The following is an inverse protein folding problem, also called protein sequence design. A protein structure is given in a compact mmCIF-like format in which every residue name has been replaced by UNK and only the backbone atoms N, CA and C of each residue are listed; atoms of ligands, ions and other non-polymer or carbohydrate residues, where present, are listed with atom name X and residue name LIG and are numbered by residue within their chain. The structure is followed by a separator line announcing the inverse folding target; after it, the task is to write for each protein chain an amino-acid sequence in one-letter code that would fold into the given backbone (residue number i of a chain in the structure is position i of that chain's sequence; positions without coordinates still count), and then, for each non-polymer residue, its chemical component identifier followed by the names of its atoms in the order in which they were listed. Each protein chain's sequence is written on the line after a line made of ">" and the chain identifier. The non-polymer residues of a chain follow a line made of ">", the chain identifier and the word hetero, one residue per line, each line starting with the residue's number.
data_IF_558403943264
#
_entry.id   IF_558403943264
#
_cell.length_a   1.000
_cell.length_b   1.000
_cell.length_c   1.000
_cell.angle_alpha   90.00
_cell.angle_beta   90.00
_cell.angle_gamma   90.00
#
_symmetry.space_group_name_H-M   'P 1'
#
loop_
_entity.id
_entity.type
_entity.pdbx_description
1 polymer ?
#
# COMPACT_ATOMS: atom_id res chain seq x y z
N UNK A 1 6.03 15.63 6.08
CA UNK A 1 6.89 17.34 6.50
C UNK A 1 6.45 17.96 5.17
N UNK A 2 5.51 18.28 5.27
CA UNK A 2 4.81 19.77 4.71
C UNK A 2 4.84 20.86 5.15
N UNK A 3 6.54 21.18 5.24
CA UNK A 3 7.42 22.30 5.59
C UNK A 3 7.29 23.29 4.07
N UNK A 4 6.42 24.05 4.71
CA UNK A 4 6.23 25.37 3.48
C UNK A 4 7.70 25.81 3.35
N UNK A 5 8.79 26.22 4.21
CA UNK A 5 10.09 26.13 4.05
C UNK A 5 10.58 25.73 2.79
N UNK A 6 10.63 24.40 2.64
CA UNK A 6 10.93 23.95 1.00
C UNK A 6 10.67 23.61 0.03
N UNK A 7 9.60 24.59 -0.09
CA UNK A 7 9.37 25.00 -1.84
C UNK A 7 10.08 26.27 -1.82
N UNK A 8 10.11 26.22 -3.46
CA UNK A 8 10.56 27.51 -3.89
C UNK A 8 9.73 28.75 -4.10
N UNK A 9 10.19 29.57 -4.08
CA UNK A 9 9.09 30.81 -5.07
C UNK A 9 8.11 30.68 -5.75
N UNK A 10 8.65 29.99 -6.97
CA UNK A 10 7.28 29.56 -7.62
C UNK A 10 6.35 28.64 -6.98
N UNK A 11 6.75 27.41 -6.59
CA UNK A 11 6.13 26.25 -6.49
C UNK A 11 5.40 27.05 -4.83
N UNK A 12 5.87 27.92 -4.58
CA UNK A 12 5.00 28.72 -3.64
C UNK A 12 3.36 29.74 -4.18
N UNK A 13 3.76 30.45 -5.59
CA UNK A 13 3.08 30.91 -6.50
C UNK A 13 1.94 29.80 -7.08
N UNK A 14 2.83 28.92 -6.90
CA UNK A 14 1.81 28.02 -8.23
C UNK A 14 0.16 27.18 -6.73
N UNK A 15 1.26 26.99 -5.57
CA UNK A 15 0.04 26.56 -4.31
C UNK A 15 -0.80 27.88 -3.84
N UNK A 16 -0.38 28.88 -3.93
CA UNK A 16 -1.23 30.41 -4.04
C UNK A 16 -2.39 30.49 -4.77
N UNK A 17 -1.99 30.18 -6.28
CA UNK A 17 -3.04 30.10 -7.52
C UNK A 17 -3.72 28.97 -7.26
N UNK A 18 -3.81 27.70 -6.80
CA UNK A 18 -4.62 26.32 -6.60
C UNK A 18 -5.26 26.76 -5.45
N UNK A 19 -4.66 27.55 -4.49
CA UNK A 19 -5.47 27.80 -3.19
C UNK A 19 -6.52 28.99 -3.35
N UNK A 20 -6.51 29.97 -4.87
CA UNK A 20 -7.32 30.52 -5.23
C UNK A 20 -8.47 30.32 -6.25
N UNK A 21 -7.91 29.49 -7.33
CA UNK A 21 -8.59 28.90 -8.14
C UNK A 21 -9.75 27.91 -7.51
N UNK A 22 -9.17 26.80 -6.90
CA UNK A 22 -10.13 25.76 -6.54
C UNK A 22 -10.76 26.09 -5.60
N UNK A 23 -10.16 27.36 -4.64
CA UNK A 23 -11.08 27.82 -3.29
C UNK A 23 -11.35 26.78 -2.63
N UNK A 24 -13.00 26.67 -2.03
CA UNK A 24 -13.46 25.77 -1.05
C UNK A 24 -14.45 24.65 -1.21
N UNK A 25 -14.02 24.85 -2.62
CA UNK A 25 -15.24 23.64 -3.65
C UNK A 25 -14.75 22.38 -3.99
N UNK A 26 -13.30 22.66 -4.34
CA UNK A 26 -12.48 21.09 -5.07
C UNK A 26 -11.62 21.29 -4.12
N UNK A 27 -11.13 19.95 -2.99
CA UNK A 27 -10.33 19.12 -3.06
C UNK A 27 -9.01 18.90 -3.59
N UNK A 28 -7.73 19.78 -3.06
CA UNK A 28 -6.49 19.01 -3.60
C UNK A 28 -5.12 19.08 -2.70
N UNK A 29 -4.33 18.24 -3.55
CA UNK A 29 -2.80 17.59 -2.69
C UNK A 29 -1.70 17.84 -3.16
N UNK A 30 -0.55 18.87 -2.95
CA UNK A 30 0.65 19.07 -3.64
C UNK A 30 1.79 18.04 -3.10
N UNK A 31 2.62 17.45 -3.56
CA UNK A 31 3.92 16.99 -2.96
C UNK A 31 4.96 17.49 -3.68
N UNK A 32 6.05 17.37 -3.22
CA UNK A 32 7.48 17.41 -3.85
C UNK A 32 7.77 16.24 -4.08
N UNK A 33 8.06 16.42 -5.45
CA UNK A 33 8.66 14.93 -6.20
C UNK A 33 10.53 15.33 -5.76
N UNK A 34 10.92 13.48 -6.09
CA UNK A 34 12.58 13.89 -5.93
C UNK A 34 13.35 14.79 -6.92
N UNK A 35 12.50 14.76 -8.54
CA UNK A 35 12.81 16.25 -9.51
C UNK A 35 12.77 17.08 -8.91
N UNK A 36 12.56 17.79 -7.57
CA UNK A 36 12.04 19.09 -7.21
C UNK A 36 10.79 19.66 -8.11
N UNK A 37 9.78 18.70 -8.50
CA UNK A 37 8.80 19.13 -9.09
C UNK A 37 7.55 18.91 -8.13
N UNK A 38 6.94 20.26 -8.20
CA UNK A 38 5.53 19.94 -7.61
C UNK A 38 4.52 19.24 -8.07
N UNK A 39 4.41 18.38 -7.97
CA UNK A 39 2.83 17.52 -8.28
C UNK A 39 2.15 17.53 -7.20
N UNK A 40 0.58 17.80 -8.19
CA UNK A 40 -0.68 18.55 -7.84
C UNK A 40 -1.50 17.10 -8.16
N UNK A 41 -2.07 16.76 -7.18
CA UNK A 41 -3.71 16.18 -7.53
C UNK A 41 -5.23 17.00 -6.58
N UNK A 42 -5.59 16.53 -8.39
CA UNK A 42 -6.84 17.60 -7.84
C UNK A 42 -7.96 16.58 -8.12
N UNK A 43 -8.65 16.67 -6.79
CA UNK A 43 -10.42 15.65 -7.59
C UNK A 43 -11.43 16.18 -8.27
N UNK A 44 -10.86 15.11 -9.25
CA UNK A 44 -11.77 15.39 -10.45
C UNK A 44 -10.96 14.91 -11.59
N UNK A 45 -9.59 14.97 -11.74
CA UNK A 45 -8.59 14.95 -12.64
C UNK A 45 -8.06 13.39 -12.77
N UNK A 46 -7.91 12.63 -13.42
CA UNK A 46 -7.66 11.44 -13.45
C UNK A 46 -6.16 11.36 -13.73
N UNK A 47 -5.31 12.23 -13.96
CA UNK A 47 -3.93 12.67 -14.00
C UNK A 47 -3.08 13.69 -12.83
N UNK A 48 -2.00 13.18 -12.46
CA UNK A 48 -1.55 14.02 -11.70
C UNK A 48 -0.67 14.99 -12.28
N UNK A 49 -0.93 16.52 -11.79
CA UNK A 49 -0.47 17.50 -12.71
C UNK A 49 1.14 17.87 -12.09
N UNK A 50 1.95 17.98 -13.03
CA UNK A 50 3.55 18.42 -12.51
C UNK A 50 3.76 19.93 -12.78
N UNK A 51 4.19 20.21 -12.29
CA UNK A 51 4.93 22.07 -12.85
C UNK A 51 6.30 21.63 -13.23
N UNK A 52 6.94 22.38 -14.16
CA UNK A 52 7.97 22.38 -14.82
C UNK A 52 9.29 22.20 -14.28
N UNK A 53 10.64 21.83 -14.72
CA UNK A 53 11.32 21.65 -13.53
C UNK A 53 12.53 23.31 -13.48
N UNK A 54 11.94 24.26 -14.28
CA UNK A 54 12.41 25.69 -14.94
C UNK A 54 11.85 26.90 -14.08
N UNK A 55 11.89 27.03 -12.67
CA UNK A 55 11.75 27.87 -11.83
C UNK A 55 11.46 29.27 -12.67
N UNK A 56 12.40 29.22 -13.31
CA UNK A 56 13.42 30.72 -14.32
C UNK A 56 12.63 31.45 -15.06
N UNK A 57 11.54 30.28 -15.49
CA UNK A 57 10.66 30.73 -16.65
C UNK A 57 9.22 31.53 -16.27
N UNK A 58 9.27 33.03 -16.85
CA UNK A 58 7.99 33.07 -16.01
C UNK A 58 6.73 32.82 -16.72
N UNK A 59 6.91 32.35 -18.00
CA UNK A 59 6.16 31.19 -18.68
C UNK A 59 4.95 30.00 -18.34
N UNK A 60 6.28 29.54 -17.95
CA UNK A 60 6.08 28.50 -17.05
C UNK A 60 5.26 28.35 -15.80
N UNK A 61 4.50 29.70 -15.15
CA UNK A 61 4.38 29.74 -14.44
C UNK A 61 2.58 29.95 -14.68
N UNK A 62 2.55 30.59 -16.24
CA UNK A 62 1.35 31.05 -16.65
C UNK A 62 0.84 29.79 -17.65
N UNK A 63 1.72 28.78 -18.23
CA UNK A 63 1.48 27.82 -18.85
C UNK A 63 1.11 26.77 -17.85
N UNK A 64 1.37 26.67 -16.66
CA UNK A 64 1.04 25.59 -15.81
C UNK A 64 -0.33 25.74 -15.51
N UNK A 65 -0.80 27.28 -15.38
CA UNK A 65 -1.80 27.67 -14.77
C UNK A 65 -2.98 27.47 -15.65
N UNK A 66 -2.79 28.24 -17.22
CA UNK A 66 -3.33 27.84 -18.35
C UNK A 66 -3.97 26.00 -18.12
N UNK A 67 -3.06 25.45 -18.04
CA UNK A 67 -2.98 24.26 -18.29
C UNK A 67 -4.19 23.80 -17.14
N UNK A 68 -3.91 24.18 -16.06
CA UNK A 68 -4.92 23.57 -14.63
C UNK A 68 -6.26 24.42 -15.29
N UNK A 69 -6.33 25.36 -15.40
CA UNK A 69 -7.53 25.89 -16.42
C UNK A 69 -8.34 25.42 -17.19
N UNK A 70 -7.32 24.67 -18.12
CA UNK A 70 -8.46 24.06 -19.17
C UNK A 70 -8.49 22.60 -18.65
N UNK A 71 -8.15 21.79 -18.00
CA UNK A 71 -8.11 20.46 -17.27
C UNK A 71 -9.55 21.12 -16.51
N UNK A 72 -9.54 21.82 -15.83
CA UNK A 72 -10.93 21.75 -14.54
C UNK A 72 -12.15 22.44 -15.80
N UNK A 73 -11.97 23.00 -17.03
CA UNK A 73 -12.97 23.20 -17.62
C UNK A 73 -13.48 21.92 -18.42
N UNK A 74 -12.66 21.36 -18.70
CA UNK A 74 -12.66 19.51 -19.27
C UNK A 74 -13.91 18.65 -18.52
N UNK A 75 -13.46 18.95 -16.98
CA UNK A 75 -14.52 18.36 -15.70
C UNK A 75 -15.66 19.58 -15.69
N UNK A 76 -16.16 20.06 -16.02
CA UNK A 76 -17.04 21.35 -16.25
C UNK A 76 -17.75 20.53 -16.80
N UNK A 77 -17.06 20.72 -18.42
CA UNK A 77 -17.95 20.37 -19.35
C UNK A 77 -18.37 18.78 -19.68
N UNK A 78 -17.75 18.07 -19.42
CA UNK A 78 -18.08 16.31 -18.72
C UNK A 78 -19.48 16.67 -18.11
N UNK A 79 -19.24 17.01 -16.78
CA UNK A 79 -20.10 16.74 -15.92
C UNK A 79 -21.52 17.48 -16.23
N UNK A 80 -21.15 18.50 -17.05
CA UNK A 80 -22.47 19.40 -18.26
C UNK A 80 -23.40 18.34 -18.52
N UNK A 81 -22.54 17.48 -19.41
CA UNK A 81 -22.66 16.79 -20.98
C UNK A 81 -23.57 15.33 -20.34
N UNK A 82 -22.81 14.95 -19.40
CA UNK A 82 -23.40 13.98 -18.17
C UNK A 82 -24.66 14.05 -18.21
N UNK A 83 -24.83 15.47 -17.01
CA UNK A 83 -26.38 15.66 -16.94
C UNK A 83 -27.12 16.21 -17.82
N UNK A 84 -27.12 16.36 -19.22
CA UNK A 84 -27.57 16.15 -20.13
C UNK A 84 -28.50 15.32 -20.94
N UNK A 85 -27.55 14.02 -21.10
CA UNK A 85 -28.41 12.20 -21.46
C UNK A 85 -29.09 12.14 -20.47
N UNK A 86 -28.90 12.30 -19.39
CA UNK A 86 -30.25 11.67 -18.41
C UNK A 86 -31.51 12.62 -18.76
N UNK A 87 -32.11 12.21 -19.14
CA UNK A 87 -34.06 12.58 -19.20
C UNK A 87 -34.82 12.26 -18.26
N UNK A 88 -35.00 13.12 -17.50
CA UNK A 88 -35.79 13.12 -16.10
C UNK A 88 -34.81 13.20 -14.81
N UNK A 89 -34.64 14.39 -14.46
CA UNK A 89 -34.17 14.47 -12.87
C UNK A 89 -34.37 16.28 -13.14
N UNK A 90 -35.71 16.58 -12.01
CA UNK A 90 -36.10 18.01 -11.85
C UNK A 90 -34.68 19.14 -11.85
N UNK A 91 -35.55 20.35 -12.89
CA UNK A 91 -34.18 21.55 -13.22
C UNK A 91 -33.57 21.73 -11.37
N UNK A 92 -32.52 20.93 -10.85
CA UNK A 92 -31.25 21.95 -10.63
C UNK A 92 -31.12 22.66 -10.83
N UNK A 93 -31.46 24.39 -10.41
CA UNK A 93 -30.99 25.58 -10.99
C UNK A 93 -29.26 25.45 -11.15
N UNK A 94 -29.01 25.70 -12.11
CA UNK A 94 -27.33 26.57 -12.47
C UNK A 94 -26.65 27.32 -11.74
N UNK A 95 -27.53 27.56 -10.04
CA UNK A 95 -26.58 28.77 -9.41
C UNK A 95 -27.24 28.49 -7.75
N UNK A 96 -25.99 27.46 -7.62
CA UNK A 96 -25.35 27.72 -6.18
C UNK A 96 -23.99 28.15 -5.93
N UNK A 97 -24.56 29.77 -7.11
CA UNK A 97 -23.16 30.48 -6.71
C UNK A 97 -23.49 31.94 -5.58
N UNK A 98 -24.85 31.39 -4.98
CA UNK A 98 -26.06 32.70 -4.37
C UNK A 98 -26.17 31.62 -2.96
N UNK A 99 -25.16 32.92 -1.43
CA UNK A 99 -25.30 32.90 -0.19
C UNK A 99 -25.08 32.03 0.80
N UNK A 100 -23.90 30.93 -0.07
CA UNK A 100 -22.63 30.70 0.93
C UNK A 100 -21.96 32.04 1.33
N UNK A 101 -22.23 32.81 2.38
CA UNK A 101 -21.58 34.36 3.15
C UNK A 101 -20.13 34.06 2.92
N UNK A 102 -19.88 34.75 2.12
CA UNK A 102 -18.28 34.77 1.92
C UNK A 102 -17.39 34.93 3.50
N UNK A 103 -17.71 34.74 4.70
CA UNK A 103 -17.50 34.54 5.64
C UNK A 103 -17.23 32.88 6.20
N UNK A 104 -18.00 32.17 5.40
CA UNK A 104 -17.86 30.78 5.67
C UNK A 104 -17.10 30.64 5.04
N UNK A 105 -17.00 31.01 3.72
CA UNK A 105 -15.83 30.56 2.90
C UNK A 105 -14.58 30.64 3.63
N UNK A 106 -14.29 31.85 4.01
CA UNK A 106 -13.16 32.56 4.49
C UNK A 106 -12.74 31.16 5.77
N UNK A 107 -13.76 30.85 6.79
CA UNK A 107 -13.85 29.70 7.59
C UNK A 107 -13.30 28.52 7.07
N UNK A 108 -13.70 28.29 5.89
CA UNK A 108 -13.59 26.80 5.38
C UNK A 108 -12.10 27.23 5.06
N UNK A 109 -11.97 27.71 4.09
CA UNK A 109 -10.52 28.43 3.97
C UNK A 109 -9.00 28.20 4.81
N UNK A 110 -9.73 28.86 6.39
CA UNK A 110 -8.95 28.81 7.58
C UNK A 110 -8.59 27.92 8.00
N UNK A 111 -9.49 27.06 8.19
CA UNK A 111 -9.75 25.44 8.51
C UNK A 111 -8.62 24.59 7.36
N UNK A 112 -9.20 24.43 6.54
CA UNK A 112 -8.24 23.63 5.47
C UNK A 112 -6.54 23.71 5.41
N UNK A 113 -6.62 25.51 5.24
CA UNK A 113 -5.14 25.71 5.85
C UNK A 113 -4.25 24.77 6.89
N UNK A 114 -5.16 25.27 8.09
CA UNK A 114 -4.65 24.55 9.33
C UNK A 114 -4.29 23.34 9.66
N UNK A 115 -5.24 22.60 8.89
CA UNK A 115 -5.44 20.75 8.83
C UNK A 115 -4.33 20.39 7.90
N UNK A 116 -3.96 21.22 6.56
CA UNK A 116 -2.73 21.43 5.54
C UNK A 116 -1.27 21.53 6.40
N UNK A 117 -1.25 21.96 7.20
CA UNK A 117 -0.39 21.88 8.11
C UNK A 117 0.14 21.47 9.26
N UNK A 118 -0.95 20.31 9.69
CA UNK A 118 -1.10 19.08 10.77
C UNK A 118 -0.96 17.72 9.82
N UNK A 119 -1.56 17.81 8.31
CA UNK A 119 -1.97 16.41 7.81
C UNK A 119 -0.79 15.10 8.24
N UNK A 120 0.63 15.80 8.28
CA UNK A 120 1.43 14.50 8.41
C UNK A 120 1.35 14.06 9.80
N UNK A 121 0.90 14.85 10.92
CA UNK A 121 0.72 14.52 12.22
C UNK A 121 -0.69 13.19 12.49
N UNK A 122 -1.67 14.04 11.67
CA UNK A 122 -3.17 13.71 11.89
C UNK A 122 -2.60 12.37 11.33
N UNK A 123 -1.96 12.27 9.83
CA UNK A 123 -1.49 10.78 9.43
C UNK A 123 -0.90 9.57 10.22
N UNK A 124 0.31 10.29 10.67
CA UNK A 124 0.60 9.35 12.01
C UNK A 124 0.34 9.38 13.05
N UNK A 125 -1.13 9.64 13.56
CA UNK A 125 -1.87 9.71 14.85
C UNK A 125 -2.68 8.50 14.56
N UNK A 126 -3.32 8.62 13.38
CA UNK A 126 -4.05 7.86 12.32
C UNK A 126 -3.30 5.94 12.27
N UNK A 127 -2.19 5.99 12.23
CA UNK A 127 -1.16 5.04 12.27
C UNK A 127 -1.05 4.13 12.87
N UNK A 128 -0.88 4.86 14.48
CA UNK A 128 0.12 4.83 15.77
C UNK A 128 -1.47 3.93 16.40
N UNK A 129 -2.56 4.68 15.98
CA UNK A 129 -4.30 4.27 17.12
C UNK A 129 -4.72 2.99 16.32
N UNK A 130 -4.49 2.99 14.35
CA UNK A 130 -4.68 1.79 14.12
C UNK A 130 -3.88 0.43 14.54
N UNK A 131 -2.75 0.72 14.47
CA UNK A 131 -1.97 -0.38 15.27
C UNK A 131 -2.04 -0.83 16.44
N UNK A 132 -2.58 0.46 17.42
CA UNK A 132 -2.83 -0.21 18.42
C UNK A 132 -4.33 -0.82 18.55
N UNK A 133 -4.94 -0.81 18.26
CA UNK A 133 -6.46 -0.80 18.25
C UNK A 133 -7.07 -2.31 17.45
N UNK A 134 -5.78 -2.08 16.50
CA UNK A 134 -6.17 -3.63 15.03
C UNK A 134 -7.63 -3.46 14.78
N UNK A 135 -7.86 -1.94 14.81
CA UNK A 135 -9.61 -1.86 14.10
C UNK A 135 -9.52 -0.41 12.98
N UNK A 136 -10.34 -0.32 11.96
CA UNK A 136 -10.33 0.45 10.97
C UNK A 136 -11.10 1.42 11.10
N UNK A 137 -12.52 1.30 11.75
CA UNK A 137 -13.96 1.84 11.92
C UNK A 137 -13.73 2.85 12.59
N UNK A 138 -12.78 3.30 13.58
CA UNK A 138 -12.57 4.17 14.22
C UNK A 138 -12.25 5.57 13.67
N UNK A 139 -11.76 5.06 12.19
CA UNK A 139 -11.24 6.27 11.76
C UNK A 139 -11.87 7.75 10.98
N UNK A 140 -13.22 6.95 10.74
CA UNK A 140 -14.12 7.94 10.15
C UNK A 140 -14.58 9.10 11.31
N UNK A 141 -14.57 8.59 12.61
CA UNK A 141 -15.32 9.08 13.87
C UNK A 141 -14.16 9.95 14.01
N UNK A 142 -13.05 9.60 14.40
CA UNK A 142 -11.94 10.45 14.55
C UNK A 142 -11.41 11.85 13.55
N UNK A 143 -11.70 11.62 12.35
CA UNK A 143 -11.47 12.86 11.00
C UNK A 143 -12.57 13.38 11.40
N UNK A 144 -13.79 13.23 12.03
CA UNK A 144 -15.11 13.90 12.58
C UNK A 144 -14.90 15.09 13.36
N UNK A 145 -14.34 14.32 14.59
CA UNK A 145 -13.55 14.57 15.82
C UNK A 145 -12.40 15.98 15.80
N UNK A 146 -11.45 15.53 14.56
CA UNK A 146 -11.03 16.27 14.47
C UNK A 146 -11.34 18.12 13.49
N UNK A 147 -12.07 17.64 12.44
CA UNK A 147 -12.78 18.83 12.25
C UNK A 147 -13.89 19.56 12.73
N UNK A 148 -14.27 18.99 13.88
CA UNK A 148 -15.04 19.64 14.63
C UNK A 148 -14.19 20.51 15.62
N UNK A 149 -12.96 19.63 15.80
CA UNK A 149 -11.97 20.81 16.74
C UNK A 149 -11.80 21.55 15.88
N UNK A 150 -10.77 21.33 14.66
CA UNK A 150 -10.50 22.60 13.77
C UNK A 150 -11.52 23.67 13.75
N UNK A 151 -12.59 23.25 13.11
CA UNK A 151 -13.52 24.35 13.28
C UNK A 151 -13.95 25.73 14.50
N UNK A 152 -14.06 24.89 16.07
CA UNK A 152 -14.40 25.33 17.21
C UNK A 152 -13.56 25.93 17.30
N UNK A 153 -11.67 25.39 17.15
CA UNK A 153 -10.73 26.49 17.45
C UNK A 153 -10.55 27.58 16.14
N UNK A 154 -10.68 27.71 15.16
CA UNK A 154 -11.03 28.78 14.34
C UNK A 154 -12.19 29.81 14.76
N UNK A 155 -13.40 28.99 15.25
CA UNK A 155 -14.48 29.50 15.37
C UNK A 155 -14.04 30.73 17.21
N UNK A 156 -13.43 29.99 17.63
CA UNK A 156 -13.02 30.95 19.35
C UNK A 156 -11.79 32.06 18.84
N UNK A 157 -11.01 31.84 17.99
CA UNK A 157 -10.15 32.66 17.31
C UNK A 157 -10.50 33.85 16.21
N UNK A 158 -11.98 33.92 15.69
CA UNK A 158 -12.48 34.63 15.37
C UNK A 158 -13.28 35.90 16.79
N UNK A 159 -13.00 36.64 16.80
CA UNK A 159 -13.71 37.44 17.25
C UNK A 159 -15.20 38.07 16.97
N UNK A 160 -15.30 38.16 15.79
CA UNK A 160 -17.05 37.47 15.53
C UNK A 160 -17.74 36.45 15.42
N UNK A 161 -18.62 36.23 16.44
CA UNK A 161 -19.51 35.03 16.30
C UNK A 161 -20.80 35.26 15.75
N UNK A 162 -20.72 35.46 14.38
CA UNK A 162 -22.06 35.15 13.54
C UNK A 162 -22.50 33.92 13.81
N UNK A 163 -23.62 34.17 14.02
CA UNK A 163 -24.54 32.95 14.51
C UNK A 163 -24.36 32.18 13.21
N UNK A 164 -24.28 30.81 13.38
CA UNK A 164 -23.72 29.74 12.26
C UNK A 164 -25.44 28.86 12.41
N UNK A 165 -26.34 28.63 11.34
CA UNK A 165 -27.49 27.85 11.62
C UNK A 165 -26.53 26.25 11.54
N UNK A 166 -27.68 25.70 12.34
CA UNK A 166 -26.92 24.11 12.74
C UNK A 166 -27.10 23.37 10.99
N UNK A 167 -27.86 23.69 9.86
CA UNK A 167 -27.70 23.33 8.38
C UNK A 167 -26.32 23.69 8.05
N UNK A 168 -25.89 24.92 7.65
CA UNK A 168 -24.86 25.72 7.19
C UNK A 168 -23.68 25.04 8.16
N UNK A 169 -23.57 24.58 9.54
CA UNK A 169 -22.95 23.90 10.10
C UNK A 169 -22.04 22.61 9.32
N UNK A 170 -23.46 22.12 9.53
CA UNK A 170 -23.16 20.05 8.61
C UNK A 170 -22.66 20.78 7.40
N UNK A 171 -22.83 21.79 6.63
CA UNK A 171 -22.54 21.75 5.08
C UNK A 171 -20.71 21.96 5.08
N UNK A 172 -20.20 22.84 6.18
CA UNK A 172 -19.09 23.29 6.59
C UNK A 172 -17.98 22.35 6.81
N UNK A 173 -19.14 21.67 7.95
CA UNK A 173 -18.09 19.61 8.53
C UNK A 173 -17.68 19.40 7.36
N UNK A 174 -19.05 19.11 6.47
CA UNK A 174 -18.80 17.72 5.41
C UNK A 174 -18.17 18.71 4.19
N UNK A 175 -17.95 19.76 3.81
CA UNK A 175 -17.22 20.71 3.32
C UNK A 175 -15.20 19.96 3.59
N UNK A 176 -15.24 20.43 4.84
CA UNK A 176 -14.24 20.42 5.24
C UNK A 176 -13.72 19.05 5.50
N UNK A 177 -14.47 17.58 5.51
CA UNK A 177 -14.13 16.39 5.97
C UNK A 177 -13.87 15.85 4.02
N UNK A 178 -14.43 16.63 3.27
CA UNK A 178 -14.09 15.89 1.78
C UNK A 178 -13.03 16.79 1.97
N UNK A 179 -12.46 17.69 2.11
CA UNK A 179 -10.87 18.00 2.12
C UNK A 179 -9.93 17.19 3.06
N UNK A 180 -10.39 17.22 3.97
CA UNK A 180 -9.53 16.48 4.55
C UNK A 180 -9.31 14.14 4.57
N UNK A 181 -10.42 13.89 4.15
CA UNK A 181 -10.05 12.72 3.09
C UNK A 181 -9.65 12.27 1.81
N UNK A 182 -9.93 13.75 1.81
CA UNK A 182 -8.73 13.70 0.11
C UNK A 182 -7.25 13.94 0.77
N UNK A 183 -6.81 14.44 1.49
CA UNK A 183 -5.48 14.77 1.95
C UNK A 183 -5.29 13.84 3.14
N UNK A 184 -5.36 12.72 3.28
CA UNK A 184 -5.49 11.64 3.81
C UNK A 184 -5.32 10.08 3.25
N UNK A 185 -4.51 9.90 3.74
CA UNK A 185 -4.67 8.11 2.88
C UNK A 185 -6.38 7.17 3.36
N UNK A 186 -6.59 6.67 2.34
CA UNK A 186 -8.01 5.67 2.02
C UNK A 186 -7.65 4.57 3.28
N UNK A 187 -9.29 3.77 3.92
CA UNK A 187 -8.87 3.02 4.42
C UNK A 187 -8.28 1.76 4.23
N UNK A 188 -8.39 1.85 2.78
CA UNK A 188 -7.73 0.62 2.16
C UNK A 188 -6.11 0.68 2.30
N UNK A 189 -5.34 1.48 2.46
CA UNK A 189 -3.95 1.60 2.79
C UNK A 189 -3.30 1.45 4.30
N UNK A 190 -4.57 1.61 5.29
CA UNK A 190 -4.80 1.23 6.78
C UNK A 190 -4.86 -0.50 6.69
N UNK A 191 -5.79 -0.84 6.26
CA UNK A 191 -6.19 -2.34 6.12
C UNK A 191 -4.59 -3.20 5.24
N UNK A 192 -3.98 -2.49 4.89
CA UNK A 192 -3.09 -3.17 3.63
C UNK A 192 -1.74 -3.20 5.02
N UNK A 193 -1.97 -2.13 5.77
CA UNK A 193 -0.96 -1.96 6.83
C UNK A 193 -1.37 -2.62 7.70
N UNK A 194 -2.30 -3.35 8.07
CA UNK A 194 -2.74 -4.14 9.52
C UNK A 194 -2.36 -5.85 8.58
N UNK A 195 -2.61 -5.56 7.43
CA UNK A 195 -2.80 -7.03 6.69
C UNK A 195 -0.72 -7.24 7.09
N UNK A 196 0.37 -6.48 6.46
CA UNK A 196 1.81 -6.64 6.49
C UNK A 196 2.22 -6.77 7.87
N UNK A 197 1.17 -6.34 9.23
CA UNK A 197 1.88 -6.28 10.33
C UNK A 197 1.47 -8.06 10.65
N UNK A 198 0.44 -8.09 10.86
CA UNK A 198 -0.38 -9.54 10.52
C UNK A 198 0.64 -10.57 10.51
N UNK A 199 1.28 -10.66 8.91
CA UNK A 199 1.90 -11.50 8.58
C UNK A 199 3.61 -11.62 9.69
N UNK A 200 4.10 -10.16 9.48
CA UNK A 200 5.09 -10.17 10.37
C UNK A 200 5.00 -10.68 11.55
N UNK A 201 3.58 -10.59 12.59
CA UNK A 201 3.51 -11.54 13.76
C UNK A 201 3.30 -12.88 13.61
N UNK A 202 2.73 -13.41 12.57
CA UNK A 202 2.87 -14.28 12.33
C UNK A 202 4.21 -14.93 12.14
N UNK A 203 4.78 -14.62 11.55
CA UNK A 203 6.51 -14.93 11.19
C UNK A 203 7.56 -14.83 12.27
N UNK A 204 7.12 -13.54 13.19
CA UNK A 204 7.84 -13.77 14.26
C UNK A 204 7.31 -15.01 15.86
N UNK A 205 6.12 -15.32 15.52
CA UNK A 205 5.36 -16.15 16.26
C UNK A 205 6.02 -17.74 16.16
N UNK A 206 6.34 -17.95 14.61
CA UNK A 206 7.05 -19.18 14.13
C UNK A 206 8.22 -19.16 14.67
N UNK A 207 9.11 -18.04 14.64
CA UNK A 207 10.65 -18.28 15.37
C UNK A 207 10.84 -18.00 16.67
N UNK A 208 9.69 -17.68 17.60
CA UNK A 208 9.38 -17.94 18.79
C UNK A 208 9.39 -19.59 19.63
N UNK A 209 8.43 -20.51 18.36
CA UNK A 209 8.43 -21.92 18.68
C UNK A 209 9.57 -22.68 19.24
N UNK A 210 10.45 -21.79 17.80
CA UNK A 210 11.55 -22.92 17.72
C UNK A 210 12.75 -22.83 19.21
N UNK A 211 12.46 -21.59 19.55
CA UNK A 211 13.39 -20.90 20.85
C UNK A 211 13.04 -21.76 22.37
N UNK A 212 11.97 -22.21 22.29
CA UNK A 212 11.57 -23.04 23.57
C UNK A 212 11.61 -24.15 23.71
N UNK A 213 12.24 -24.77 22.58
CA UNK A 213 12.05 -26.41 22.95
C UNK A 213 13.23 -26.79 23.35
N UNK A 214 14.35 -26.15 23.32
CA UNK A 214 15.31 -26.47 24.31
C UNK A 214 16.07 -27.00 25.47
N UNK A 215 15.06 -26.42 26.49
CA UNK A 215 15.42 -26.54 28.36
C UNK A 215 14.22 -27.32 28.61
N UNK A 216 14.97 -28.89 28.64
CA UNK A 216 14.81 -29.44 29.99
C UNK A 216 14.93 -30.98 29.76
N UNK A 217 14.98 -31.36 31.02
CA UNK A 217 16.39 -32.63 30.37
C UNK A 217 15.66 -34.10 30.69
N UNK A 218 16.90 -34.90 30.23
CA UNK A 218 16.45 -36.38 30.30
C UNK A 218 15.71 -37.25 30.98
N UNK A 219 15.03 -37.90 31.21
CA UNK A 219 14.71 -39.39 31.45
C UNK A 219 14.54 -40.40 30.52
N UNK A 220 15.77 -41.79 30.98
CA UNK A 220 15.74 -42.68 30.04
C UNK A 220 14.15 -43.62 30.73
N UNK A 221 13.90 -44.64 30.07
CA UNK A 221 13.37 -45.66 30.44
C UNK A 221 12.77 -46.83 28.76
N UNK A 222 13.71 -47.79 28.34
CA UNK A 222 13.80 -48.65 28.05
C UNK A 222 11.89 -49.74 27.53
N UNK A 223 12.23 -50.27 26.55
CA UNK A 223 11.90 -51.32 25.95
C UNK A 223 10.55 -51.42 25.33
N UNK A 224 10.63 -52.23 24.15
CA UNK A 224 9.44 -53.35 23.47
C UNK A 224 9.44 -52.99 22.08
N UNK A 225 10.43 -53.92 20.91
CA UNK A 225 9.75 -55.27 20.41
C UNK A 225 8.38 -55.11 20.00
N UNK A 226 8.55 -55.10 18.49
CA UNK A 226 8.69 -55.94 17.29
C UNK A 226 8.19 -55.43 16.01
N UNK A 227 8.56 -55.49 14.91
CA UNK A 227 9.76 -56.55 14.31
C UNK A 227 9.68 -55.82 12.47
N UNK A 228 10.47 -56.06 12.22
CA UNK A 228 10.96 -56.46 10.56
C UNK A 228 10.34 -57.23 9.99
N UNK A 229 9.68 -56.89 8.27
CA UNK A 229 10.43 -57.75 7.69
C UNK A 229 11.11 -56.74 6.12
N UNK A 230 12.15 -57.05 5.73
CA UNK A 230 12.95 -57.46 4.27
C UNK A 230 12.73 -56.24 3.46
N UNK A 231 13.81 -55.48 3.13
CA UNK A 231 15.16 -55.95 2.20
C UNK A 231 15.16 -56.62 1.01
N UNK A 232 15.17 -55.83 0.15
CA UNK A 232 16.01 -55.75 -1.13
C UNK A 232 17.24 -55.01 -1.43
N UNK A 233 18.07 -55.23 -1.35
CA UNK A 233 19.22 -54.06 -1.79
C UNK A 233 19.53 -54.32 -2.93
N UNK A 234 20.46 -53.76 -3.95
CA UNK A 234 21.23 -53.95 -5.06
C UNK A 234 21.85 -52.46 -5.13
N UNK A 235 23.46 -53.11 -4.97
CA UNK A 235 24.42 -52.22 -5.36
C UNK A 235 24.65 -52.73 -7.09
N UNK A 236 25.27 -51.27 -7.28
CA UNK A 236 26.61 -50.59 -7.06
C UNK A 236 27.31 -50.08 -8.15
N UNK A 237 27.62 -48.63 -7.92
CA UNK A 237 28.47 -47.72 -8.26
C UNK A 237 29.09 -47.39 -9.83
N UNK A 238 29.97 -46.90 -9.94
CA UNK A 238 29.88 -45.76 -11.14
C UNK A 238 30.69 -45.28 -12.14
N UNK A 239 30.42 -44.32 -13.29
CA UNK A 239 31.15 -43.39 -13.71
C UNK A 239 30.92 -42.49 -14.46
N UNK A 240 31.03 -41.54 -14.52
CA UNK A 240 31.48 -40.83 -15.18
C UNK A 240 32.02 -40.09 -16.86
N UNK A 241 31.91 -39.36 -17.63
CA UNK A 241 32.33 -38.51 -18.36
C UNK A 241 31.27 -37.92 -19.59
N UNK A 242 31.62 -36.59 -19.99
CA UNK A 242 30.59 -35.62 -20.33
C UNK A 242 31.05 -35.79 -22.27
N UNK A 243 30.19 -35.73 -22.89
CA UNK A 243 29.87 -34.52 -24.02
C UNK A 243 28.93 -34.85 -24.96
N UNK A 244 28.13 -34.00 -25.46
CA UNK A 244 28.21 -33.04 -26.40
C UNK A 244 27.29 -34.01 -27.97
N UNK A 245 25.67 -33.37 -27.97
CA UNK A 245 25.01 -32.93 -29.42
C UNK A 245 23.99 -34.31 -29.57
N UNK A 246 22.94 -33.46 -29.75
CA UNK A 246 21.75 -34.04 -30.22
C UNK A 246 21.72 -35.07 -31.13
N UNK A 247 20.31 -36.21 -31.40
CA UNK A 247 19.09 -35.49 -31.89
C UNK A 247 17.74 -36.52 -31.64
N UNK A 248 16.66 -36.10 -30.75
CA UNK A 248 15.72 -37.13 -31.28
C UNK A 248 15.59 -38.54 -30.60
N UNK A 249 15.06 -38.67 -29.33
CA UNK A 249 13.79 -39.02 -29.03
C UNK A 249 13.35 -39.26 -27.38
N UNK A 250 11.87 -38.83 -27.57
CA UNK A 250 11.17 -39.24 -26.08
C UNK A 250 11.88 -39.02 -24.92
N UNK A 251 11.39 -37.58 -24.68
CA UNK A 251 11.40 -37.15 -22.93
C UNK A 251 9.66 -37.34 -22.15
N UNK A 252 9.86 -38.05 -21.55
CA UNK A 252 7.90 -38.63 -20.88
C UNK A 252 8.43 -37.68 -20.12
N UNK A 253 7.60 -36.66 -20.63
CA UNK A 253 6.98 -35.57 -19.70
C UNK A 253 6.80 -35.68 -18.37
N UNK A 254 7.07 -35.72 -17.24
CA UNK A 254 6.61 -35.70 -16.18
C UNK A 254 5.01 -34.91 -15.65
N UNK A 255 4.27 -35.46 -15.10
CA UNK A 255 2.38 -34.80 -15.57
C UNK A 255 2.69 -33.54 -15.40
N UNK A 256 3.63 -33.14 -13.98
CA UNK A 256 3.89 -31.45 -13.61
C UNK A 256 4.33 -30.72 -14.67
N UNK A 257 5.23 -31.41 -15.77
CA UNK A 257 5.84 -30.62 -16.35
C UNK A 257 5.08 -30.20 -17.66
N UNK A 258 3.47 -31.07 -17.78
CA UNK A 258 2.71 -30.89 -18.89
C UNK A 258 1.62 -30.11 -18.02
N UNK A 259 1.61 -30.00 -16.90
CA UNK A 259 0.90 -28.87 -16.09
C UNK A 259 0.62 -27.76 -16.63
N UNK A 260 2.30 -27.62 -15.84
CA UNK A 260 3.18 -26.32 -16.06
C UNK A 260 2.80 -25.49 -17.43
N UNK A 261 2.84 -26.54 -18.46
CA UNK A 261 2.98 -26.05 -20.13
C UNK A 261 1.51 -25.28 -20.61
N UNK A 262 0.58 -26.16 -19.84
CA UNK A 262 -1.17 -25.34 -20.15
C UNK A 262 -0.85 -23.84 -19.64
N UNK A 263 -1.88 -23.42 -20.19
CA UNK A 263 -2.24 -21.96 -19.96
C UNK A 263 -2.49 -21.28 -18.93
N UNK A 264 -2.31 -20.64 -18.22
CA UNK A 264 -3.00 -19.96 -16.90
C UNK A 264 -4.57 -20.37 -16.51
N UNK A 265 -5.00 -20.34 -17.35
CA UNK A 265 -6.90 -20.64 -17.67
C UNK A 265 -7.09 -21.77 -17.70
N UNK A 266 -6.25 -22.37 -17.96
CA UNK A 266 -6.46 -24.21 -17.99
C UNK A 266 -6.07 -24.98 -16.93
N UNK A 267 -4.85 -24.15 -16.53
CA UNK A 267 -4.23 -24.69 -15.33
C UNK A 267 -5.62 -24.36 -13.64
N UNK A 268 -6.00 -23.34 -14.18
CA UNK A 268 -6.88 -22.79 -12.79
C UNK A 268 -8.02 -23.48 -12.97
N UNK A 269 -8.65 -23.93 -14.49
CA UNK A 269 -9.78 -24.62 -15.07
C UNK A 269 -9.65 -26.20 -14.14
N UNK A 270 -8.73 -26.55 -14.13
CA UNK A 270 -8.09 -28.05 -13.64
C UNK A 270 -7.95 -28.56 -12.34
N UNK A 271 -7.38 -26.99 -11.58
CA UNK A 271 -7.67 -26.81 -10.19
C UNK A 271 -9.16 -26.70 -9.48
N UNK A 272 -9.94 -25.86 -10.28
CA UNK A 272 -11.49 -26.11 -9.55
C UNK A 272 -11.63 -27.23 -9.94
N UNK A 273 -11.46 -28.14 -10.39
CA UNK A 273 -11.61 -29.43 -10.36
C UNK A 273 -11.62 -30.37 -8.96
N UNK A 274 -11.00 -29.79 -8.58
CA UNK A 274 -10.17 -30.71 -7.40
C UNK A 274 -10.80 -30.07 -5.88
N UNK A 275 -10.90 -31.15 -5.33
CA UNK A 275 -11.38 -31.01 -3.64
C UNK A 275 -10.69 -30.49 -2.69
N UNK A 276 -11.42 -29.83 -1.90
CA UNK A 276 -10.61 -29.03 -0.98
C UNK A 276 -9.40 -29.83 -0.26
N UNK A 277 -9.65 -30.66 0.32
CA UNK A 277 -8.74 -31.74 0.50
C UNK A 277 -7.76 -32.14 -0.23
N UNK A 278 -7.68 -32.84 -1.59
CA UNK A 278 -6.96 -32.64 -2.19
C UNK A 278 -5.83 -31.55 -2.48
N UNK A 279 -6.79 -30.58 -2.46
CA UNK A 279 -5.45 -29.12 -2.73
C UNK A 279 -4.57 -28.52 -1.47
N UNK A 280 -5.45 -29.20 -0.59
CA UNK A 280 -4.58 -29.16 1.12
C UNK A 280 -3.57 -30.40 0.98
N UNK A 281 -3.85 -31.37 0.44
CA UNK A 281 -2.84 -32.13 0.12
C UNK A 281 -1.48 -31.82 -0.15
N UNK A 282 -2.18 -31.29 -1.83
CA UNK A 282 -1.01 -30.67 -3.00
C UNK A 282 -0.02 -29.61 -2.58
N UNK A 283 -0.73 -28.80 -1.30
CA UNK A 283 -0.17 -27.88 -0.78
C UNK A 283 1.23 -27.95 0.72
N UNK A 284 0.39 -29.28 0.99
CA UNK A 284 1.72 -30.25 2.07
C UNK A 284 2.89 -30.47 1.52
N UNK A 285 2.16 -31.23 0.73
CA UNK A 285 3.63 -32.15 -0.66
C UNK A 285 4.10 -31.28 -0.64
N UNK A 286 3.89 -29.99 -1.53
CA UNK A 286 5.02 -29.01 -2.07
C UNK A 286 5.64 -28.18 -1.12
N UNK A 287 5.26 -27.89 0.19
CA UNK A 287 5.49 -27.80 0.90
C UNK A 287 6.70 -28.53 1.89
N UNK A 288 6.87 -29.86 1.72
CA UNK A 288 7.60 -31.21 2.11
C UNK A 288 9.09 -30.93 1.13
N UNK A 289 8.29 -30.92 0.35
CA UNK A 289 9.46 -31.22 -1.60
C UNK A 289 10.48 -29.64 -1.38
N UNK A 290 9.81 -28.56 -0.87
CA UNK A 290 10.86 -27.37 -0.36
C UNK A 290 11.73 -27.63 1.11
N UNK A 291 11.28 -28.03 1.73
CA UNK A 291 11.96 -28.21 2.87
C UNK A 291 13.08 -29.35 2.42
N UNK A 292 12.77 -30.49 1.47
CA UNK A 292 13.98 -31.52 1.15
C UNK A 292 14.48 -30.83 0.56
N UNK A 293 14.43 -29.91 -0.37
CA UNK A 293 15.15 -29.06 -0.91
C UNK A 293 16.43 -28.54 -0.57
N UNK A 294 15.93 -27.59 0.53
CA UNK A 294 16.42 -26.82 1.14
C UNK A 294 17.80 -27.30 2.19
N UNK A 295 17.55 -28.97 2.66
CA UNK A 295 18.16 -29.65 3.29
C UNK A 295 19.05 -30.32 2.87
N UNK A 296 18.70 -30.53 1.27
CA UNK A 296 20.00 -30.87 -0.03
C UNK A 296 20.69 -30.04 -0.18
N UNK A 297 20.48 -29.10 -0.29
CA UNK A 297 21.10 -27.83 -0.99
C UNK A 297 22.26 -27.21 0.32
N UNK A 298 21.89 -27.46 1.56
CA UNK A 298 22.28 -27.47 3.36
C UNK A 298 23.76 -28.41 2.90
N UNK A 299 23.12 -29.60 2.52
CA UNK A 299 24.09 -31.33 3.07
C UNK A 299 25.11 -30.59 1.79
N UNK A 300 24.75 -30.14 0.63
CA UNK A 300 25.78 -29.72 -0.50
C UNK A 300 26.43 -28.77 -0.28
N UNK A 301 26.10 -27.80 0.62
CA UNK A 301 27.02 -26.99 1.00
C UNK A 301 28.06 -27.28 1.84
N UNK A 302 27.50 -28.15 3.11
CA UNK A 302 28.31 -28.82 3.90
C UNK A 302 29.31 -30.09 3.17
N UNK A 303 29.02 -30.73 2.08
CA UNK A 303 29.65 -31.59 1.89
C UNK A 303 31.05 -30.56 0.86
N UNK A 304 30.70 -29.78 0.44
CA UNK A 304 31.38 -28.88 -0.16
C UNK A 304 32.78 -28.12 0.76
N UNK A 305 31.99 -27.70 1.87
CA UNK A 305 32.54 -27.49 2.98
C UNK A 305 33.77 -28.40 3.42
N UNK A 306 33.16 -29.57 3.41
CA UNK A 306 34.34 -30.96 3.89
C UNK A 306 35.43 -31.15 2.72
N UNK A 307 35.04 -31.09 1.56
CA UNK A 307 35.63 -31.20 0.41
C UNK A 307 36.77 -30.21 0.47
N UNK A 308 36.65 -28.84 0.46
CA UNK A 308 37.34 -27.84 0.52
C UNK A 308 38.09 -27.83 1.35
N UNK A 309 37.98 -28.49 2.47
CA UNK A 309 39.05 -28.43 3.99
C UNK A 309 38.71 -27.46 4.79
N UNK A 310 37.55 -26.30 4.69
CA UNK A 310 37.22 -25.06 5.59
C UNK A 310 37.27 -25.05 6.70
N UNK A 311 37.66 -24.60 7.64
CA UNK A 311 37.50 -25.20 9.35
C UNK A 311 36.07 -23.86 9.13
N UNK A 312 35.38 -24.75 9.79
CA UNK A 312 33.83 -24.56 10.14
C UNK A 312 34.14 -22.47 10.60
N UNK A 313 35.04 -22.56 11.51
CA UNK A 313 35.74 -21.11 12.40
C UNK A 313 35.86 -20.20 11.47
N UNK A 314 36.28 -20.63 10.42
CA UNK A 314 36.66 -19.63 9.41
C UNK A 314 35.78 -18.91 8.59
N UNK A 315 34.46 -19.67 8.59
CA UNK A 315 33.01 -19.14 8.47
C UNK A 315 32.61 -18.57 8.70
N UNK A 316 32.45 -18.64 9.96
CA UNK A 316 31.77 -17.96 11.04
C UNK A 316 31.68 -16.46 11.50
N UNK A 317 33.60 -16.56 11.45
CA UNK A 317 34.21 -15.35 11.45
C UNK A 317 33.82 -14.52 9.97
N UNK A 318 33.78 -14.97 8.80
CA UNK A 318 33.54 -14.10 7.51
C UNK A 318 32.07 -13.81 7.74
N UNK A 319 30.99 -14.60 8.36
CA UNK A 319 29.27 -14.15 7.96
C UNK A 319 29.44 -13.26 9.23
N UNK A 320 29.99 -13.38 10.19
CA UNK A 320 29.45 -12.22 11.47
C UNK A 320 30.19 -11.13 11.01
N UNK A 321 31.06 -11.02 10.29
CA UNK A 321 31.55 -9.76 9.82
C UNK A 321 30.83 -8.91 8.07
N UNK A 322 30.35 -9.62 7.99
CA UNK A 322 29.50 -9.10 6.83
C UNK A 322 27.69 -8.26 7.45
#
# INVERSE_FOLDING_TARGET
>A
MCKQATFSKYQKSVIKFLNELLGTQIPFTYEKTQNNHLKVLIEGLDKPLYTSSTPSDTKSLDNFMSHVKRELKAIEVLTSNLANTSMKATPQNPSIKSMFQPNFEKLIQTCIKSLRTRVDSIKQQEQDKVLETNDIDFIKDERLKIVKASISHTLQNQRQANYIKPKAMKEIESSILRHLNFMLPTMAFYSDLLVENTTIEQAESDISIISKSINKPVRELSKGQQALPEIKQEKVIPTAKAQIAQDGQSKKLTGLTQLLQLSTHNRVNAFRTMTSDQANELISNIEQAMTLNREQDIEAVVAMIRQKSIPLEAIITRLEVA
#
